data_IF_729721234885
#
_entry.id   IF_729721234885
#
_cell.length_a   1.000
_cell.length_b   1.000
_cell.length_c   1.000
_cell.angle_alpha   90.00
_cell.angle_beta   90.00
_cell.angle_gamma   90.00
#
_symmetry.space_group_name_H-M   'P 1'
#
loop_
_entity.id
_entity.type
_entity.pdbx_description
1 polymer ?
#
# COMPACT_ATOMS: atom_id res chain seq x y z
N UNK A 1 -16.43 -5.92 3.21
CA UNK A 1 -15.54 -6.82 2.86
C UNK A 1 -14.08 -7.11 3.94
N UNK A 2 -13.75 -8.21 3.62
CA UNK A 2 -12.37 -8.58 4.79
C UNK A 2 -11.09 -9.10 3.59
N UNK A 3 -9.83 -8.28 4.04
CA UNK A 3 -8.84 -8.45 3.27
C UNK A 3 -7.94 -8.89 4.69
N UNK A 4 -6.72 -10.14 3.95
CA UNK A 4 -6.11 -10.61 4.86
C UNK A 4 -4.51 -10.46 3.87
N UNK A 5 -3.60 -11.08 5.30
CA UNK A 5 -2.28 -11.26 4.40
C UNK A 5 -1.60 -10.00 4.22
N UNK A 6 -0.58 -10.26 3.09
CA UNK A 6 -0.11 -9.25 2.55
C UNK A 6 -1.05 -7.53 2.01
N UNK A 7 -1.93 -8.04 1.44
CA UNK A 7 -2.57 -7.15 0.50
C UNK A 7 -3.38 -6.02 1.97
N UNK A 8 -3.64 -6.52 3.02
CA UNK A 8 -4.59 -6.05 4.18
C UNK A 8 -2.94 -5.12 5.18
N UNK A 9 -2.00 -5.70 5.03
CA UNK A 9 -0.62 -4.78 5.14
C UNK A 9 -0.35 -3.70 4.27
N UNK A 10 -0.34 -4.09 2.95
CA UNK A 10 0.30 -3.11 2.01
C UNK A 10 -1.44 -1.87 2.21
N UNK A 11 -2.50 -2.10 2.20
CA UNK A 11 -3.89 -1.43 2.57
C UNK A 11 -3.56 -0.51 3.68
N UNK A 12 -3.02 -0.93 4.63
CA UNK A 12 -2.81 -0.22 5.91
C UNK A 12 -1.59 0.74 5.84
N UNK A 13 -0.23 0.29 5.15
CA UNK A 13 0.46 1.22 4.70
C UNK A 13 0.25 2.57 4.21
N UNK A 14 -1.21 2.23 2.96
CA UNK A 14 -1.16 2.99 2.29
C UNK A 14 -2.29 4.12 2.81
N UNK A 15 -3.32 3.32 3.99
CA UNK A 15 -3.99 4.48 5.02
C UNK A 15 -2.75 5.67 5.93
N UNK A 16 -2.18 4.62 6.16
CA UNK A 16 -1.31 5.49 7.31
C UNK A 16 -0.40 6.94 6.40
N UNK A 17 0.16 6.44 4.73
CA UNK A 17 0.51 6.86 4.07
C UNK A 17 0.03 8.55 3.91
N UNK A 18 -1.62 8.11 3.59
CA UNK A 18 -2.78 9.28 3.33
C UNK A 18 -2.41 9.88 2.06
N UNK A 19 -2.50 11.13 1.59
CA UNK A 19 -2.15 11.60 0.41
C UNK A 19 -0.83 11.82 -0.45
N UNK A 20 0.12 11.83 0.82
CA UNK A 20 1.68 11.65 0.61
C UNK A 20 2.06 10.41 -0.41
N UNK A 21 1.24 9.14 0.29
CA UNK A 21 1.42 7.67 -0.31
C UNK A 21 2.88 7.38 0.13
N UNK A 22 3.25 6.25 -0.27
CA UNK A 22 3.89 5.77 -0.17
C UNK A 22 4.83 4.75 -0.89
N UNK A 23 6.46 4.63 -1.35
CA UNK A 23 7.38 3.76 -2.01
C UNK A 23 7.49 2.12 -1.17
N UNK A 24 7.88 1.74 -2.55
CA UNK A 24 8.95 0.28 -1.91
C UNK A 24 10.44 0.68 -1.22
N UNK A 25 10.38 1.96 -1.42
CA UNK A 25 11.99 2.39 -0.29
C UNK A 25 12.08 2.82 0.58
N UNK A 26 10.67 3.53 0.91
CA UNK A 26 10.55 4.22 2.02
C UNK A 26 9.65 3.00 3.02
N UNK A 27 9.08 1.66 2.17
CA UNK A 27 8.33 1.10 3.15
C UNK A 27 8.08 -0.56 2.23
N UNK A 28 9.81 -0.85 2.78
CA UNK A 28 10.42 -2.40 1.55
C UNK A 28 9.54 -3.64 1.77
N UNK A 29 8.97 -3.86 0.74
CA UNK A 29 8.64 -5.82 0.89
C UNK A 29 8.43 -5.99 -0.56
N UNK A 30 8.55 -7.79 -0.68
CA UNK A 30 9.15 -8.14 -1.70
C UNK A 30 8.17 -8.49 -2.97
N UNK A 31 7.32 -7.98 -2.93
CA UNK A 31 6.10 -7.55 -4.17
C UNK A 31 5.05 -6.73 -3.98
N UNK A 32 5.41 -5.12 -3.83
CA UNK A 32 4.13 -3.98 -3.53
C UNK A 32 3.46 -3.90 -4.75
N UNK A 33 3.79 -4.27 -6.17
CA UNK A 33 2.74 -4.16 -7.34
C UNK A 33 2.01 -5.13 -7.32
N UNK A 34 2.28 -6.41 -6.52
CA UNK A 34 1.14 -7.08 -6.92
C UNK A 34 0.62 -7.05 -5.53
N UNK A 35 0.64 -6.72 -4.70
CA UNK A 35 -0.44 -6.38 -3.95
C UNK A 35 -1.15 -5.30 -3.83
N UNK A 36 -0.56 -4.31 -4.60
CA UNK A 36 -1.45 -3.04 -4.82
C UNK A 36 -2.51 -3.21 -6.37
N UNK A 37 -2.05 -4.41 -6.92
CA UNK A 37 -2.79 -5.30 -8.12
C UNK A 37 -3.91 -5.87 -7.35
N UNK A 38 -3.85 -6.59 -6.52
CA UNK A 38 -5.30 -7.21 -5.90
C UNK A 38 -5.55 -6.23 -5.31
N UNK A 39 -5.71 -5.28 -4.71
CA UNK A 39 -6.46 -4.53 -4.27
C UNK A 39 -6.69 -3.53 -4.79
N UNK A 40 -6.55 -3.89 -6.32
CA UNK A 40 -7.44 -2.97 -7.42
C UNK A 40 -8.28 -3.61 -8.17
N UNK A 41 -7.79 -4.83 -7.91
CA UNK A 41 -8.64 -5.63 -9.25
C UNK A 41 -9.79 -6.70 -8.66
N UNK A 42 -9.44 -7.24 -6.98
CA UNK A 42 -9.90 -8.06 -6.20
C UNK A 42 -11.15 -7.38 -5.61
N UNK A 43 -10.63 -6.45 -4.82
CA UNK A 43 -10.98 -5.17 -3.97
C UNK A 43 -11.65 -4.31 -4.75
N UNK A 44 -11.67 -3.36 -5.63
CA UNK A 44 -11.94 -2.15 -6.07
C UNK A 44 -11.41 -1.10 -5.82
N UNK A 45 -10.43 -1.15 -4.85
CA UNK A 45 -9.71 -0.27 -4.55
C UNK A 45 -9.44 1.18 -5.16
N UNK A 46 -9.46 2.13 -5.33
CA UNK A 46 -8.90 3.08 -6.24
C UNK A 46 -7.71 3.77 -5.39
N UNK A 47 -6.42 2.84 -6.44
CA UNK A 47 -4.74 3.58 -5.60
C UNK A 47 -4.40 3.97 -6.98
N UNK A 48 -3.44 5.41 -6.97
CA UNK A 48 -2.76 5.39 -8.07
C UNK A 48 -1.02 5.35 -8.18
N UNK A 49 -0.99 5.29 -9.04
CA UNK A 49 0.69 4.97 -9.52
C UNK A 49 1.36 6.50 -9.87
N UNK A 50 2.08 6.86 -9.20
CA UNK A 50 2.67 8.13 -9.58
C UNK A 50 4.17 7.51 -10.27
N UNK A 51 5.16 7.62 -11.21
CA UNK A 51 6.24 7.21 -11.28
C UNK A 51 7.32 8.78 -10.69
N UNK A 52 8.04 8.42 -9.59
CA UNK A 52 9.53 9.08 -9.03
C UNK A 52 10.63 8.80 -9.50
N UNK A 53 11.58 9.68 -10.48
CA UNK A 53 12.51 9.80 -10.91
C UNK A 53 13.36 9.39 -9.78
N UNK A 54 14.15 8.56 -9.87
CA UNK A 54 15.73 8.75 -8.59
C UNK A 54 16.70 9.15 -9.52
N UNK A 55 17.52 9.77 -9.10
CA UNK A 55 19.17 10.02 -9.73
C UNK A 55 19.99 8.91 -9.08
N UNK A 56 21.11 9.19 -9.57
CA UNK A 56 22.19 8.06 -8.98
C UNK A 56 23.48 7.21 -9.86
N UNK A 57 24.14 6.45 -9.40
CA UNK A 57 24.61 5.82 -10.55
C UNK A 57 24.02 4.52 -11.36
N UNK A 58 22.96 4.43 -10.71
CA UNK A 58 21.85 3.58 -10.92
C UNK A 58 20.09 4.52 -11.31
N UNK A 59 20.59 4.94 -11.82
CA UNK A 59 18.94 6.49 -11.83
C UNK A 59 18.01 5.92 -12.84
N UNK A 60 16.69 5.95 -12.50
CA UNK A 60 15.40 5.14 -13.08
C UNK A 60 14.21 5.88 -12.37
N UNK A 61 13.37 5.65 -12.53
CA UNK A 61 11.80 5.70 -11.89
C UNK A 61 11.33 4.09 -10.88
N UNK A 62 10.84 4.63 -9.79
CA UNK A 62 9.90 3.27 -9.10
C UNK A 62 8.94 4.52 -8.94
N UNK A 63 7.78 3.19 -8.28
CA UNK A 63 6.73 3.73 -8.05
C UNK A 63 6.16 4.22 -6.57
N UNK A 64 5.70 5.15 -6.26
CA UNK A 64 4.46 6.02 -5.03
C UNK A 64 3.49 5.64 -5.70
N UNK A 65 2.75 4.46 -4.71
CA UNK A 65 0.90 4.80 -4.63
C UNK A 65 0.62 5.60 -3.57
N UNK A 66 -0.40 6.03 -3.96
CA UNK A 66 -1.16 6.95 -3.44
C UNK A 66 -3.15 5.89 -3.21
N UNK A 67 -3.43 6.24 -2.21
CA UNK A 67 -4.75 5.93 -1.88
C UNK A 67 -5.53 6.86 -2.29
N UNK A 68 -6.30 6.75 -3.21
CA UNK A 68 -7.58 7.60 -3.36
C UNK A 68 -9.09 7.71 -3.07
N UNK A 69 -9.19 5.78 -2.91
CA UNK A 69 -10.53 6.02 -2.25
C UNK A 69 -10.15 5.80 -0.82
N UNK A 70 -11.71 6.81 -0.09
CA UNK A 70 -12.38 6.47 0.75
C UNK A 70 -12.25 5.27 2.01
N UNK A 71 -11.33 4.86 2.56
CA UNK A 71 -11.86 3.42 3.42
C UNK A 71 -11.60 3.69 4.92
N UNK A 72 -12.17 2.80 5.89
CA UNK A 72 -12.31 2.88 7.05
C UNK A 72 -12.39 1.42 7.55
N UNK A 73 -11.26 1.48 8.50
CA UNK A 73 -11.04 -0.03 8.97
C UNK A 73 -12.24 -0.51 10.23
N UNK A 74 -13.13 -0.99 10.11
CA UNK A 74 -14.11 -1.44 10.79
C UNK A 74 -13.75 -2.33 12.18
N UNK A 75 -13.07 -3.23 11.97
CA UNK A 75 -12.60 -4.03 12.52
C UNK A 75 -11.02 -4.44 12.33
N UNK A 76 -9.91 -4.75 13.46
CA UNK A 76 -8.92 -5.13 12.99
C UNK A 76 -7.70 -5.85 13.86
N UNK A 77 -7.76 -7.08 13.44
CA UNK A 77 -7.62 -8.40 13.92
C UNK A 77 -6.18 -8.46 14.39
N UNK A 78 -5.26 -7.91 13.75
CA UNK A 78 -3.65 -7.83 14.32
C UNK A 78 -3.68 -6.79 15.42
N UNK A 79 -4.03 -5.82 15.77
CA UNK A 79 -3.80 -4.78 17.09
C UNK A 79 -4.51 -5.63 17.98
N UNK A 80 -5.38 -6.59 17.70
CA UNK A 80 -6.56 -7.32 18.68
C UNK A 80 -5.82 -8.53 19.02
N UNK A 81 -4.92 -9.00 18.76
CA UNK A 81 -3.72 -9.97 18.79
C UNK A 81 -2.55 -9.10 20.09
N UNK A 82 -1.93 -8.32 19.45
CA UNK A 82 -0.93 -7.43 20.00
C UNK A 82 -1.04 -6.94 21.44
N UNK A 83 -2.66 -6.51 22.16
CA UNK A 83 -3.07 -5.99 23.14
C UNK A 83 -3.51 -7.66 24.06
N UNK A 84 -3.51 -8.43 23.61
CA UNK A 84 -3.77 -10.10 24.08
C UNK A 84 -2.55 -10.24 25.08
#
# INVERSE_FOLDING_TARGET
>A
MTIYGREAWCLRRLIDAGEKGCTPIEQPAPRWSAYVHALRSEFGIAIETIHEAHPGPYAGSHARYSLRSRVAILEDNETARAAA
#
